data_IF_991571793595
#
_entry.id   IF_991571793595
#
_cell.length_a   1.000
_cell.length_b   1.000
_cell.length_c   1.000
_cell.angle_alpha   90.00
_cell.angle_beta   90.00
_cell.angle_gamma   90.00
#
_symmetry.space_group_name_H-M   'P 1'
#
loop_
_entity.id
_entity.type
_entity.pdbx_description
1 polymer ?
#
# COMPACT_ATOMS: atom_id res chain seq x y z
N UNK A 1 15.51 21.46 -18.39
CA UNK A 1 14.50 20.84 -17.84
C UNK A 1 14.16 21.33 -16.74
N UNK A 2 12.89 21.41 -16.11
CA UNK A 2 12.00 22.54 -15.16
C UNK A 2 12.40 21.20 -13.65
N UNK A 3 12.91 22.31 -12.65
CA UNK A 3 13.22 21.29 -11.50
C UNK A 3 11.89 20.31 -11.03
N UNK A 4 12.55 19.27 -10.58
CA UNK A 4 11.15 18.55 -10.23
C UNK A 4 10.95 18.93 -8.67
N UNK A 5 9.18 18.42 -8.73
CA UNK A 5 8.32 19.11 -7.92
C UNK A 5 8.70 18.08 -6.53
N UNK A 6 9.01 18.32 -5.68
CA UNK A 6 9.09 17.54 -4.04
C UNK A 6 8.16 16.86 -3.12
N UNK A 7 7.74 16.17 -2.75
CA UNK A 7 6.75 15.54 -2.30
C UNK A 7 7.11 16.45 -0.65
N UNK A 8 6.00 17.47 -0.06
CA UNK A 8 6.11 18.20 0.82
C UNK A 8 5.08 17.84 1.97
N UNK A 9 5.20 18.45 2.97
CA UNK A 9 3.85 19.15 3.77
C UNK A 9 2.51 19.79 3.00
N UNK A 10 2.88 20.26 2.00
CA UNK A 10 2.38 21.12 1.61
C UNK A 10 1.85 20.77 0.13
N UNK A 11 2.18 19.01 -0.49
CA UNK A 11 1.71 18.57 -1.35
C UNK A 11 0.05 18.17 -1.29
N UNK A 12 -1.04 18.12 -2.54
CA UNK A 12 -2.06 17.68 -2.55
C UNK A 12 -2.59 16.78 -3.25
N UNK A 13 -3.90 15.96 -3.00
CA UNK A 13 -4.29 14.84 -3.79
C UNK A 13 -3.24 13.76 -3.66
N UNK A 14 -3.34 12.53 -4.67
CA UNK A 14 -2.25 11.82 -4.40
C UNK A 14 -1.06 12.12 -3.49
N UNK A 15 -0.14 12.87 -3.56
CA UNK A 15 0.77 13.16 -2.95
C UNK A 15 0.27 13.62 -0.95
N UNK A 16 -0.62 13.82 -0.72
CA UNK A 16 -1.12 14.62 1.00
C UNK A 16 -1.31 13.05 1.15
N UNK A 17 -0.86 12.21 2.38
CA UNK A 17 -1.10 11.06 3.02
C UNK A 17 -2.14 11.23 3.79
N UNK A 18 -3.23 12.50 3.83
CA UNK A 18 -4.13 12.65 4.37
C UNK A 18 -5.27 12.13 3.84
N UNK A 19 -5.79 12.27 2.12
CA UNK A 19 -6.55 12.33 1.36
C UNK A 19 -6.55 10.65 1.01
N UNK A 20 -5.16 10.24 1.15
CA UNK A 20 -5.10 8.55 1.26
C UNK A 20 -6.21 7.84 2.73
N UNK A 21 -5.64 8.24 3.51
CA UNK A 21 -6.41 8.12 4.64
C UNK A 21 -7.77 8.16 4.91
N UNK A 22 -8.65 9.24 3.95
CA UNK A 22 -10.09 9.61 4.19
C UNK A 22 -10.70 8.78 3.34
N UNK A 23 -9.94 8.44 2.26
CA UNK A 23 -10.69 7.64 1.03
C UNK A 23 -10.63 6.36 1.67
N UNK A 24 -9.77 5.42 2.23
CA UNK A 24 -9.45 4.25 2.94
C UNK A 24 -10.56 4.55 4.07
N UNK A 25 -10.69 5.28 5.07
CA UNK A 25 -12.23 5.37 5.59
C UNK A 25 -13.39 4.84 5.26
N UNK A 26 -13.60 6.01 3.83
CA UNK A 26 -14.90 5.10 3.67
C UNK A 26 -15.19 4.15 2.73
N UNK A 27 -14.27 3.77 2.77
CA UNK A 27 -14.07 2.95 1.77
C UNK A 27 -14.36 1.22 2.81
N UNK A 28 -13.15 1.37 3.91
CA UNK A 28 -13.42 0.62 5.22
C UNK A 28 -14.96 0.45 5.38
N UNK A 29 -15.65 1.76 6.09
CA UNK A 29 -16.86 1.45 6.16
C UNK A 29 -17.81 1.49 5.16
N UNK A 30 -17.78 1.43 4.04
CA UNK A 30 -18.75 0.82 3.01
C UNK A 30 -18.51 -0.48 2.91
N UNK A 31 -17.31 -1.15 3.38
CA UNK A 31 -17.06 -2.55 3.30
C UNK A 31 -17.77 -3.05 4.44
N UNK A 32 -18.16 -2.90 5.40
CA UNK A 32 -18.93 -3.57 7.03
C UNK A 32 -20.05 -2.88 6.69
N UNK A 33 -20.70 -1.87 6.08
CA UNK A 33 -21.67 -2.04 5.93
C UNK A 33 -22.60 -3.21 5.14
N UNK A 34 -22.24 -2.99 4.13
CA UNK A 34 -22.18 -4.02 3.02
C UNK A 34 -21.80 -5.59 3.63
N UNK A 35 -21.22 -5.86 4.50
CA UNK A 35 -20.64 -7.02 4.72
C UNK A 35 -22.16 -7.47 5.95
N UNK A 36 -22.29 -6.21 7.19
CA UNK A 36 -23.52 -6.38 7.80
C UNK A 36 -25.10 -6.57 6.78
N UNK A 37 -25.02 -6.00 5.95
CA UNK A 37 -26.28 -5.94 4.97
C UNK A 37 -26.19 -7.47 4.44
N UNK A 38 -25.31 -7.95 4.06
CA UNK A 38 -24.71 -9.27 3.41
C UNK A 38 -25.27 -10.15 4.23
N UNK A 39 -25.39 -10.09 6.13
CA UNK A 39 -25.13 -11.09 6.80
C UNK A 39 -27.25 -11.10 6.81
N UNK A 40 -28.01 -10.00 6.81
CA UNK A 40 -29.01 -9.85 7.21
C UNK A 40 -30.03 -10.23 6.00
N UNK A 41 -29.47 -10.10 4.90
CA UNK A 41 -30.02 -10.57 3.85
C UNK A 41 -29.84 -12.08 3.99
N UNK A 42 -28.60 -12.82 3.98
CA UNK A 42 -28.45 -14.08 4.23
C UNK A 42 -29.49 -14.95 5.07
N UNK A 43 -29.64 -14.05 6.39
CA UNK A 43 -30.87 -14.90 6.98
C UNK A 43 -32.11 -14.99 6.81
N UNK A 44 -32.49 -13.51 6.16
CA UNK A 44 -34.05 -13.38 5.84
C UNK A 44 -34.02 -14.28 4.22
N UNK A 45 -33.24 -14.27 3.54
CA UNK A 45 -33.02 -15.50 2.19
C UNK A 45 -33.46 -17.04 2.52
N UNK A 46 -32.51 -17.33 3.89
CA UNK A 46 -32.38 -19.11 4.80
C UNK A 46 -33.54 -18.88 4.93
N UNK A 47 -34.35 -18.07 5.43
CA UNK A 47 -35.91 -17.87 6.39
C UNK A 47 -37.07 -18.55 5.11
N UNK A 48 -36.84 -17.55 4.24
CA UNK A 48 -37.87 -17.44 3.40
C UNK A 48 -37.89 -19.15 2.19
N UNK A 49 -36.65 -19.22 2.20
CA UNK A 49 -36.48 -21.27 1.42
C UNK A 49 -36.93 -21.72 2.28
N UNK A 50 -37.13 -21.58 3.44
CA UNK A 50 -37.63 -22.87 4.30
C UNK A 50 -39.07 -22.56 4.51
N UNK A 51 -39.14 -21.76 4.58
CA UNK A 51 -41.04 -21.36 4.08
C UNK A 51 -41.53 -21.21 3.12
N UNK A 52 -40.77 -21.78 1.93
CA UNK A 52 -41.64 -21.49 0.76
C UNK A 52 -42.06 -20.59 0.12
N UNK A 53 -41.37 -19.07 0.47
CA UNK A 53 -42.49 -18.00 0.16
C UNK A 53 -41.50 -16.90 -0.61
N UNK A 54 -40.79 -17.36 -1.72
CA UNK A 54 -39.95 -17.11 -2.65
C UNK A 54 -40.64 -17.08 -4.18
N UNK A 55 -41.49 -16.34 -4.65
CA UNK A 55 -41.59 -16.77 -6.04
C UNK A 55 -40.53 -16.67 -6.94
N UNK A 56 -40.63 -17.39 -7.85
CA UNK A 56 -39.61 -17.50 -8.88
C UNK A 56 -38.52 -16.54 -9.11
N UNK A 57 -39.09 -15.74 -9.83
CA UNK A 57 -37.99 -14.38 -10.09
C UNK A 57 -37.75 -13.40 -9.52
N UNK A 58 -38.45 -13.44 -8.08
CA UNK A 58 -37.86 -12.67 -6.83
C UNK A 58 -36.04 -13.59 -6.48
N UNK A 59 -36.31 -14.64 -6.51
CA UNK A 59 -35.10 -16.19 -5.98
C UNK A 59 -33.84 -15.66 -6.91
N UNK A 60 -33.91 -15.33 -7.99
CA UNK A 60 -33.17 -15.28 -8.78
C UNK A 60 -32.09 -13.54 -8.24
N UNK A 61 -32.63 -12.41 -8.30
CA UNK A 61 -32.73 -11.06 -8.05
C UNK A 61 -31.79 -11.94 -6.46
N UNK A 62 -32.42 -12.49 -5.48
CA UNK A 62 -32.24 -12.66 -3.82
C UNK A 62 -30.71 -13.14 -4.20
N UNK A 63 -30.80 -14.56 -4.96
CA UNK A 63 -29.28 -15.05 -5.66
C UNK A 63 -27.85 -14.20 -5.84
N UNK A 64 -28.60 -13.14 -6.41
CA UNK A 64 -27.09 -12.18 -6.82
C UNK A 64 -26.93 -11.45 -5.53
N UNK A 65 -27.82 -10.89 -5.15
CA UNK A 65 -27.24 -10.12 -3.86
C UNK A 65 -27.10 -11.10 -3.14
N UNK A 66 -27.42 -12.15 -2.98
CA UNK A 66 -26.41 -13.07 -1.82
C UNK A 66 -24.99 -13.20 -1.83
N UNK A 67 -24.51 -13.13 -3.65
CA UNK A 67 -23.38 -13.83 -3.73
C UNK A 67 -22.18 -12.58 -4.28
N UNK A 68 -22.85 -11.08 -4.51
CA UNK A 68 -22.60 -10.26 -5.04
C UNK A 68 -22.00 -9.04 -3.83
N UNK A 69 -22.89 -9.56 -2.74
CA UNK A 69 -22.28 -8.49 -1.97
C UNK A 69 -21.10 -8.80 -0.80
N UNK A 70 -21.06 -10.15 -0.43
CA UNK A 70 -19.93 -10.50 0.03
C UNK A 70 -18.70 -10.37 -0.77
N UNK A 71 -18.72 -10.27 -1.72
CA UNK A 71 -17.41 -10.17 -3.14
C UNK A 71 -17.30 -8.54 -3.21
N UNK A 72 -18.36 -7.45 -2.84
CA UNK A 72 -17.98 -6.35 -3.22
C UNK A 72 -17.80 -5.89 -1.40
N UNK A 73 -18.15 -6.44 -0.78
CA UNK A 73 -17.62 -5.90 0.76
C UNK A 73 -15.93 -6.80 1.04
N UNK A 74 -15.24 -7.59 0.24
CA UNK A 74 -13.98 -8.43 0.35
C UNK A 74 -13.04 -7.13 -0.40
N UNK A 75 -14.16 -6.50 -1.90
CA UNK A 75 -13.04 -5.91 -2.56
C UNK A 75 -13.12 -4.85 -2.41
N UNK A 76 -14.03 -3.60 -1.53
CA UNK A 76 -13.97 -2.54 -0.83
C UNK A 76 -12.57 -2.58 0.37
N UNK A 77 -12.57 -3.83 1.18
CA UNK A 77 -11.80 -3.60 2.51
C UNK A 77 -10.29 -4.09 1.55
N UNK A 78 -10.11 -4.88 0.57
CA UNK A 78 -8.84 -4.74 -0.06
C UNK A 78 -8.50 -3.58 -0.49
N UNK A 79 -9.22 -2.68 -1.10
CA UNK A 79 -8.96 -1.40 -1.42
C UNK A 79 -8.49 -0.21 -0.13
N UNK A 80 -9.47 -0.42 0.94
CA UNK A 80 -8.97 0.59 2.15
C UNK A 80 -7.97 0.14 2.71
N UNK A 81 -7.17 -1.03 2.96
CA UNK A 81 -5.87 -1.36 3.15
C UNK A 81 -4.94 -0.89 2.13
N UNK A 82 -5.27 -0.62 0.38
CA UNK A 82 -4.18 -0.32 -0.30
C UNK A 82 -4.09 0.96 0.05
N UNK A 83 -5.61 2.17 0.47
CA UNK A 83 -5.31 3.46 0.66
C UNK A 83 -3.75 3.90 1.84
N UNK A 84 -4.49 3.02 2.56
CA UNK A 84 -3.75 3.19 4.13
C UNK A 84 -2.35 2.71 3.59
N UNK A 85 -1.76 2.16 3.32
CA UNK A 85 -0.53 1.63 2.80
C UNK A 85 -0.13 2.57 1.72
N UNK A 86 -0.49 3.28 0.85
CA UNK A 86 -0.59 4.46 -0.21
C UNK A 86 -0.44 5.86 0.98
N UNK A 87 -0.88 5.99 1.69
CA UNK A 87 -0.82 7.09 2.62
C UNK A 87 0.37 6.84 3.58
N UNK A 88 0.85 6.02 3.83
CA UNK A 88 2.66 5.35 4.71
C UNK A 88 3.67 5.68 3.47
N UNK A 89 3.57 5.50 2.10
CA UNK A 89 4.19 5.71 1.06
C UNK A 89 4.74 7.11 0.96
N UNK A 90 3.30 7.58 0.84
CA UNK A 90 3.61 8.93 0.74
C UNK A 90 4.56 9.53 1.83
N UNK A 91 4.04 9.22 2.40
CA UNK A 91 5.00 9.92 3.72
C UNK A 91 6.62 9.32 3.72
N UNK A 92 6.69 8.05 3.09
CA UNK A 92 7.99 7.68 2.72
C UNK A 92 8.78 8.28 1.84
N UNK A 93 8.33 8.86 1.20
CA UNK A 93 8.74 9.38 -0.49
C UNK A 93 9.00 10.93 -0.42
N UNK A 94 8.36 11.60 1.00
CA UNK A 94 8.89 12.84 1.74
C UNK A 94 10.30 13.63 0.91
N UNK A 95 10.08 14.70 0.39
CA UNK A 95 11.98 14.75 0.32
C UNK A 95 11.99 14.71 -1.42
N UNK A 96 11.33 13.12 -1.96
CA UNK A 96 11.47 12.75 -3.42
C UNK A 96 10.96 13.39 -4.29
N UNK A 97 10.57 12.94 -5.68
CA UNK A 97 10.41 13.36 -6.99
C UNK A 97 9.20 13.35 -6.90
N UNK A 98 7.92 13.91 -7.30
CA UNK A 98 6.61 13.63 -7.34
C UNK A 98 6.59 12.74 -8.63
N UNK A 99 7.15 12.62 -9.77
CA UNK A 99 7.14 11.86 -10.71
C UNK A 99 8.10 10.62 -10.03
N UNK A 100 9.00 10.71 -9.26
CA UNK A 100 9.21 9.02 -8.74
C UNK A 100 8.02 8.38 -8.17
N UNK A 101 7.52 9.26 -7.27
CA UNK A 101 6.18 8.37 -6.68
C UNK A 101 5.39 7.81 -7.25
N UNK A 102 5.07 8.83 -8.26
CA UNK A 102 3.91 8.40 -9.52
C UNK A 102 4.27 7.37 -10.12
N UNK A 103 5.14 7.34 -10.50
CA UNK A 103 6.04 5.70 -11.27
C UNK A 103 6.04 4.77 -10.01
N UNK A 104 6.47 5.07 -8.81
CA UNK A 104 6.36 3.55 -8.29
C UNK A 104 5.45 3.08 -7.60
N UNK A 105 4.25 3.99 -7.26
CA UNK A 105 2.93 3.48 -7.15
C UNK A 105 2.02 2.97 -8.52
N UNK A 106 2.64 3.28 -9.36
CA UNK A 106 1.56 2.84 -10.66
C UNK A 106 2.72 1.10 -11.11
N UNK A 107 4.14 1.34 -11.00
CA UNK A 107 5.03 -0.04 -11.37
C UNK A 107 5.35 -0.90 -10.70
N UNK A 108 6.03 -0.25 -9.47
CA UNK A 108 6.83 -1.25 -8.63
C UNK A 108 5.71 -1.53 -7.50
N UNK A 109 4.58 -1.04 -6.93
CA UNK A 109 3.62 -1.25 -5.70
C UNK A 109 2.58 -1.20 -6.86
N UNK A 110 1.72 -1.20 -7.07
CA UNK A 110 0.43 -1.39 -7.57
C UNK A 110 -0.63 -1.58 -6.41
N UNK A 111 -1.18 -2.84 -7.05
CA UNK A 111 -2.03 -3.54 -5.58
C UNK A 111 -0.82 -4.68 -4.76
N UNK A 112 0.66 -4.70 -4.80
CA UNK A 112 1.60 -5.99 -4.27
C UNK A 112 1.31 -5.05 -2.93
N UNK A 113 0.28 -5.17 -1.71
CA UNK A 113 0.06 -5.14 -0.24
C UNK A 113 1.13 -5.33 0.48
N UNK A 114 1.82 -6.74 0.23
CA UNK A 114 2.96 -7.34 1.01
C UNK A 114 4.03 -6.38 0.64
N UNK A 115 4.28 -5.92 -0.43
CA UNK A 115 5.65 -5.12 -0.81
C UNK A 115 5.15 -3.65 -0.09
N UNK A 116 3.68 -2.71 -0.05
CA UNK A 116 3.78 -1.79 0.13
C UNK A 116 3.79 -1.67 1.95
N UNK A 117 3.15 -2.91 2.35
CA UNK A 117 3.47 -2.69 4.04
C UNK A 117 5.06 -2.83 4.64
N UNK A 118 5.97 -3.57 3.62
CA UNK A 118 7.47 -3.87 3.92
C UNK A 118 7.91 -2.69 3.27
N UNK A 119 7.43 -1.43 2.61
CA UNK A 119 7.84 -0.35 2.42
C UNK A 119 7.88 0.54 3.77
N UNK A 120 6.83 0.71 4.11
CA UNK A 120 6.42 1.69 5.51
C UNK A 120 7.06 0.77 6.50
N UNK A 121 7.48 -0.43 6.58
CA UNK A 121 8.61 -1.06 7.72
C UNK A 121 7.11 -1.03 8.99
N UNK A 122 6.00 -1.73 8.38
CA UNK A 122 4.97 -2.34 9.21
C UNK A 122 5.46 -3.62 9.52
N UNK A 123 5.45 -3.98 10.61
CA UNK A 123 5.65 -5.05 11.69
C UNK A 123 4.42 -5.91 10.71
N UNK A 124 4.87 -7.08 9.60
CA UNK A 124 4.05 -8.07 9.69
C UNK A 124 4.44 -9.27 9.99
N UNK A 125 3.47 -10.78 10.63
CA UNK A 125 3.91 -12.18 10.73
C UNK A 125 3.47 -12.59 9.61
N UNK A 126 3.02 -13.87 9.91
CA UNK A 126 3.05 -14.55 8.89
C UNK A 126 1.22 -14.63 8.63
N UNK A 127 1.07 -14.66 9.41
CA UNK A 127 -0.43 -14.50 9.60
C UNK A 127 -1.03 -12.93 8.95
N UNK A 128 -0.21 -12.05 8.94
CA UNK A 128 -0.65 -10.57 8.13
C UNK A 128 -0.68 -10.65 6.82
N UNK A 129 0.71 -11.26 6.26
CA UNK A 129 1.10 -11.53 4.91
C UNK A 129 0.02 -12.14 4.34
N UNK A 130 -0.57 -13.59 4.42
CA UNK A 130 -1.82 -14.40 3.99
C UNK A 130 -2.94 -13.21 4.23
N UNK A 131 -3.35 -13.16 5.13
CA UNK A 131 -4.46 -11.41 4.84
C UNK A 131 -4.43 -10.78 3.51
N UNK A 132 -3.12 -10.42 3.70
CA UNK A 132 -2.69 -9.30 2.62
C UNK A 132 -2.72 -10.07 1.21
N UNK A 133 -2.69 -10.83 0.90
CA UNK A 133 -2.13 -12.05 -0.02
C UNK A 133 -3.98 -12.24 -0.73
N UNK A 134 -4.47 -12.39 0.38
CA UNK A 134 -6.09 -12.83 0.41
C UNK A 134 -6.78 -11.58 -0.35
N UNK A 135 -6.32 -10.22 0.12
CA UNK A 135 -7.23 -9.06 0.15
C UNK A 135 -6.54 -8.26 -1.60
N UNK A 136 -5.02 -9.21 -1.91
CA UNK A 136 -4.62 -8.57 -3.23
C UNK A 136 -5.32 -9.24 -4.11
N UNK A 137 -5.57 -10.64 -4.14
CA UNK A 137 -6.43 -11.47 -4.73
C UNK A 137 -8.16 -11.32 -4.78
N UNK A 138 -8.66 -10.42 -4.02
CA UNK A 138 -9.47 -10.07 -4.24
C UNK A 138 -9.77 -8.50 -4.67
N UNK A 139 -8.74 -7.80 -4.84
CA UNK A 139 -8.41 -6.65 -5.78
C UNK A 139 -7.92 -6.90 -7.44
N UNK A 140 -7.73 -8.17 -7.28
CA UNK A 140 -7.09 -8.73 -9.36
C UNK A 140 -7.95 -9.65 -9.64
N UNK A 141 -8.83 -10.61 -8.80
CA UNK A 141 -9.61 -11.19 -9.52
C UNK A 141 -10.92 -11.74 -8.55
N UNK A 142 -10.42 -12.19 -7.06
CA UNK A 142 -11.83 -13.17 -6.91
C UNK A 142 -13.18 -12.00 -6.62
N UNK A 143 -12.95 -10.78 -6.33
CA UNK A 143 -14.38 -10.17 -6.37
C UNK A 143 -14.64 -9.18 -8.11
N UNK A 144 -14.12 -9.73 -8.48
CA UNK A 144 -14.19 -8.75 -10.08
C UNK A 144 -14.47 -9.77 -11.25
N UNK A 145 -13.87 -10.84 -11.39
CA UNK A 145 -13.85 -11.95 -12.55
C UNK A 145 -14.63 -12.76 -12.20
N UNK A 146 -15.28 -13.67 -12.99
CA UNK A 146 -15.63 -15.37 -12.79
C UNK A 146 -14.68 -16.29 -11.93
N UNK A 147 -15.36 -17.04 -11.52
CA UNK A 147 -14.37 -17.90 -11.16
C UNK A 147 -13.01 -19.04 -11.88
N UNK A 148 -12.03 -18.73 -11.80
CA UNK A 148 -11.34 -19.69 -12.28
C UNK A 148 -11.26 -20.60 -12.33
N UNK A 149 -11.32 -21.63 -13.42
CA UNK A 149 -11.23 -22.83 -13.10
C UNK A 149 -9.40 -23.73 -13.45
N UNK A 150 -8.56 -24.35 -12.57
CA UNK A 150 -7.07 -24.75 -13.08
C UNK A 150 -7.69 -26.48 -13.37
N UNK A 151 -6.75 -26.52 -14.48
CA UNK A 151 -6.86 -27.96 -14.98
C UNK A 151 -6.86 -29.52 -13.78
N UNK A 152 -7.76 -30.13 -14.12
CA UNK A 152 -8.18 -31.44 -13.35
C UNK A 152 -9.13 -30.80 -12.13
N UNK A 153 -9.55 -29.43 -11.62
CA UNK A 153 -10.47 -28.78 -10.84
C UNK A 153 -12.20 -28.98 -11.05
N UNK A 154 -12.68 -29.52 -10.83
CA UNK A 154 -14.19 -29.46 -11.07
C UNK A 154 -14.70 -27.62 -10.76
N UNK A 155 -15.63 -27.25 -11.67
CA UNK A 155 -16.09 -26.11 -11.48
C UNK A 155 -17.11 -25.48 -10.29
N UNK A 156 -17.26 -26.57 -10.03
CA UNK A 156 -18.27 -26.61 -8.18
C UNK A 156 -17.23 -26.31 -7.62
N UNK A 157 -15.99 -27.34 -7.35
CA UNK A 157 -15.01 -27.07 -6.32
C UNK A 157 -14.58 -25.41 -6.34
N UNK A 158 -13.76 -25.80 -7.53
CA UNK A 158 -13.43 -23.96 -7.79
C UNK A 158 -13.84 -22.91 -7.18
N UNK A 159 -15.89 -22.89 -7.26
CA UNK A 159 -16.48 -21.73 -6.33
C UNK A 159 -17.09 -21.97 -5.55
N UNK A 160 -16.52 -23.12 -4.96
CA UNK A 160 -16.72 -23.51 -3.35
C UNK A 160 -16.01 -22.85 -2.81
N UNK A 161 -14.51 -22.93 -3.22
CA UNK A 161 -13.31 -22.72 -2.43
C UNK A 161 -13.50 -20.90 -2.60
N UNK A 162 -13.59 -20.48 -3.63
CA UNK A 162 -13.65 -18.87 -3.52
C UNK A 162 -14.43 -18.30 -2.62
N UNK A 163 -15.97 -18.92 -2.65
CA UNK A 163 -17.16 -18.90 -1.86
C UNK A 163 -16.74 -18.64 -0.52
N UNK A 164 -16.06 -19.80 -0.18
CA UNK A 164 -15.35 -19.97 1.29
C UNK A 164 -14.91 -18.89 1.81
N UNK A 165 -13.50 -18.84 0.98
CA UNK A 165 -13.10 -17.25 1.43
C UNK A 165 -13.25 -16.31 1.42
N UNK A 166 -14.46 -16.02 0.59
CA UNK A 166 -15.34 -14.87 0.51
C UNK A 166 -16.26 -14.61 1.65
N UNK A 167 -17.19 -15.81 1.80
CA UNK A 167 -18.10 -15.68 2.99
C UNK A 167 -17.33 -16.27 4.33
N UNK A 168 -16.51 -16.39 4.41
CA UNK A 168 -16.14 -16.81 5.78
C UNK A 168 -15.78 -15.30 6.67
N UNK A 169 -16.63 -15.04 7.72
CA UNK A 169 -16.72 -14.46 8.97
C UNK A 169 -15.28 -14.28 9.48
N UNK A 170 -14.66 -15.11 9.99
CA UNK A 170 -13.44 -15.08 10.44
C UNK A 170 -12.41 -14.20 9.57
N UNK A 171 -12.30 -14.96 8.29
CA UNK A 171 -11.32 -13.91 7.01
C UNK A 171 -11.40 -12.51 7.31
N UNK A 172 -12.95 -12.54 7.20
CA UNK A 172 -13.46 -10.70 7.14
C UNK A 172 -12.81 -9.78 8.21
N UNK A 173 -13.27 -10.42 9.56
CA UNK A 173 -12.74 -9.92 10.50
C UNK A 173 -11.28 -9.80 10.47
N UNK A 174 -10.54 -10.78 10.48
CA UNK A 174 -9.25 -10.52 10.49
C UNK A 174 -8.46 -9.70 9.82
N UNK A 175 -9.22 -9.50 8.38
CA UNK A 175 -8.53 -8.90 7.61
C UNK A 175 -9.09 -6.68 7.75
N UNK A 176 -10.19 -6.77 8.48
CA UNK A 176 -10.62 -5.52 9.16
C UNK A 176 -9.60 -5.42 10.57
N UNK A 177 -9.56 -6.11 11.08
CA UNK A 177 -8.10 -5.95 12.26
C UNK A 177 -6.89 -5.48 11.75
N UNK A 178 -6.45 -5.78 10.75
CA UNK A 178 -5.11 -5.96 9.98
C UNK A 178 -5.65 -4.61 9.30
N UNK A 179 -6.71 -4.46 8.83
CA UNK A 179 -6.82 -2.95 8.11
C UNK A 179 -6.71 -1.63 9.22
N UNK A 180 -7.22 -2.14 10.11
CA UNK A 180 -7.02 -1.00 11.88
C UNK A 180 -5.22 -0.65 11.63
N UNK A 181 -4.91 -1.75 11.93
CA UNK A 181 -3.17 -1.61 12.31
C UNK A 181 -2.51 -0.86 11.96
N UNK A 182 -3.07 -1.49 10.16
CA UNK A 182 -2.19 -0.99 9.21
C UNK A 182 -2.93 0.87 9.06
N UNK A 183 -3.60 1.33 8.91
CA UNK A 183 -4.58 2.79 9.19
C UNK A 183 -3.61 3.33 10.53
N UNK A 184 -3.39 2.70 11.50
CA UNK A 184 -2.77 3.13 12.48
C UNK A 184 -1.64 3.44 12.49
N UNK A 185 -0.80 2.95 12.21
CA UNK A 185 0.36 2.54 11.81
C UNK A 185 0.83 3.92 10.79
N UNK A 186 0.12 3.72 9.52
CA UNK A 186 0.06 4.68 8.28
C UNK A 186 0.17 6.54 8.95
N UNK A 187 -0.87 6.48 9.95
CA UNK A 187 -1.02 7.79 10.41
C UNK A 187 -0.05 8.18 12.00
N UNK A 188 0.43 7.20 12.62
CA UNK A 188 1.80 7.09 13.30
C UNK A 188 2.89 7.36 12.58
N UNK A 189 3.27 7.27 11.44
CA UNK A 189 4.33 7.74 11.05
C UNK A 189 4.42 9.15 10.44
N UNK A 190 5.97 9.80 11.32
CA UNK A 190 6.24 11.35 11.02
C UNK A 190 4.86 12.19 12.36
N UNK A 191 4.29 11.61 12.77
CA UNK A 191 3.07 12.12 13.57
C UNK A 191 3.55 11.42 15.35
N UNK A 192 4.76 10.87 15.48
CA UNK A 192 4.76 11.08 17.20
C UNK A 192 6.05 11.59 17.29
N UNK A 193 5.79 12.23 18.56
CA UNK A 193 6.36 13.17 19.41
C UNK A 193 7.63 12.34 19.89
N UNK A 194 7.23 11.62 20.20
CA UNK A 194 8.97 10.25 20.89
C UNK A 194 9.29 9.44 19.77
N UNK A 195 9.44 9.80 18.81
CA UNK A 195 9.61 8.95 17.58
C UNK A 195 9.91 10.39 15.94
N UNK A 196 10.27 11.44 16.53
CA UNK A 196 10.13 12.75 15.25
C UNK A 196 10.95 12.34 14.33
N UNK A 197 10.34 13.02 13.08
CA UNK A 197 11.28 12.72 11.90
C UNK A 197 11.90 13.69 11.45
N UNK A 198 12.80 13.67 11.18
CA UNK A 198 14.21 14.18 10.45
C UNK A 198 13.79 14.42 8.67
N UNK A 199 13.78 15.40 8.04
CA UNK A 199 14.08 15.42 6.47
C UNK A 199 14.89 16.37 5.88
N UNK A 200 16.07 16.19 4.88
CA UNK A 200 17.31 16.93 4.32
C UNK A 200 16.68 16.81 3.14
N UNK A 201 16.23 18.17 2.10
CA UNK A 201 16.56 17.73 0.66
C UNK A 201 17.56 18.47 0.37
N UNK A 202 18.25 18.27 -0.84
CA UNK A 202 19.28 19.23 -1.19
C UNK A 202 19.37 18.81 -2.94
N UNK A 203 19.44 20.05 -4.03
CA UNK A 203 19.61 19.97 -4.96
C UNK A 203 20.73 19.80 -5.73
N UNK A 204 21.11 18.83 -6.66
CA UNK A 204 22.23 18.63 -7.32
C UNK A 204 22.13 19.03 -8.63
N UNK A 205 23.12 19.88 -8.95
CA UNK A 205 22.83 20.29 -10.11
C UNK A 205 21.48 21.04 -10.80
N UNK A 206 21.35 21.24 -12.03
CA UNK A 206 19.99 21.82 -12.27
C UNK A 206 19.05 20.64 -11.97
N UNK A 207 18.86 19.28 -12.11
CA UNK A 207 18.10 18.10 -12.93
C UNK A 207 18.11 17.57 -11.64
N UNK A 208 18.93 17.01 -10.57
CA UNK A 208 19.64 16.12 -9.73
C UNK A 208 18.95 16.18 -8.30
N UNK A 209 18.84 15.43 -7.34
CA UNK A 209 18.85 15.73 -5.97
C UNK A 209 18.83 14.50 -4.86
N UNK A 210 18.95 15.26 -3.64
CA UNK A 210 19.57 13.51 -2.77
C UNK A 210 17.96 14.30 -1.58
N UNK A 211 17.49 13.22 -1.22
CA UNK A 211 16.57 13.01 0.19
C UNK A 211 17.55 12.37 0.85
N UNK A 212 16.92 12.80 2.29
CA UNK A 212 17.39 11.82 3.47
C UNK A 212 16.12 11.73 4.55
N UNK A 213 15.67 11.20 4.92
CA UNK A 213 14.83 11.04 6.11
C UNK A 213 15.25 10.14 7.27
N UNK A 214 14.95 10.25 8.32
CA UNK A 214 15.09 9.34 9.89
C UNK A 214 14.05 9.83 10.65
N UNK A 215 13.63 8.63 11.40
CA UNK A 215 12.74 8.36 12.38
C UNK A 215 11.45 9.02 11.73
N UNK A 216 10.24 9.16 12.74
CA UNK A 216 8.99 9.06 12.04
C UNK A 216 8.23 7.55 11.83
N UNK A 217 8.77 6.67 12.58
CA UNK A 217 8.57 5.25 12.54
C UNK A 217 8.71 4.29 11.72
N UNK A 218 9.64 4.81 10.86
CA UNK A 218 10.20 4.47 9.45
C UNK A 218 12.11 4.53 9.80
N UNK A 219 12.47 3.63 8.73
CA UNK A 219 14.24 2.94 8.78
C UNK A 219 14.72 4.63 8.21
N UNK A 220 15.80 4.38 8.37
CA UNK A 220 16.29 5.71 7.83
C UNK A 220 16.58 5.51 6.18
N UNK A 221 16.41 6.33 5.04
CA UNK A 221 15.92 6.39 3.60
C UNK A 221 16.99 7.58 3.67
N UNK A 222 17.58 7.35 2.23
CA UNK A 222 18.17 8.28 1.48
C UNK A 222 17.83 7.86 0.15
N UNK A 223 17.73 8.70 -1.05
CA UNK A 223 17.05 8.52 -2.02
C UNK A 223 17.55 9.94 -3.12
N UNK A 224 18.35 9.13 -4.11
CA UNK A 224 18.99 10.71 -5.01
C UNK A 224 18.50 10.38 -6.27
N UNK A 225 18.80 11.46 -7.01
CA UNK A 225 18.74 11.21 -8.54
C UNK A 225 19.94 12.31 -9.02
N UNK A 226 20.36 11.22 -9.88
CA UNK A 226 21.64 11.63 -10.65
C UNK A 226 21.97 13.03 -11.46
N UNK A 227 22.16 14.11 -11.11
CA UNK A 227 22.21 14.82 -11.82
C UNK A 227 23.08 14.75 -13.24
N UNK A 228 22.49 15.66 -14.81
CA UNK A 228 22.94 15.45 -15.70
C UNK A 228 24.67 15.84 -15.96
N UNK A 229 24.88 16.84 -15.05
CA UNK A 229 26.03 17.27 -14.99
C UNK A 229 26.91 16.13 -14.49
N UNK A 230 26.60 15.63 -13.11
CA UNK A 230 27.16 13.98 -12.74
C UNK A 230 27.57 13.02 -13.65
N UNK A 231 26.27 12.65 -14.60
CA UNK A 231 26.21 11.50 -15.91
C UNK A 231 27.54 12.16 -16.83
N UNK A 232 27.60 13.39 -17.16
CA UNK A 232 28.95 13.66 -17.85
C UNK A 232 29.93 13.38 -17.66
N UNK A 233 30.29 13.61 -16.22
CA UNK A 233 31.48 13.84 -16.12
C UNK A 233 31.99 12.18 -15.14
N UNK A 234 31.24 11.46 -15.64
CA UNK A 234 31.24 9.60 -15.07
C UNK A 234 30.83 9.67 -13.07
N UNK A 235 30.71 11.13 -12.48
CA UNK A 235 30.07 10.51 -11.20
C UNK A 235 29.05 10.55 -10.91
N UNK A 236 28.82 8.90 -11.26
CA UNK A 236 27.27 8.72 -10.69
C UNK A 236 27.17 7.06 -9.34
N UNK A 237 28.48 6.87 -9.00
CA UNK A 237 28.74 6.07 -8.39
C UNK A 237 27.77 6.21 -6.81
N UNK A 238 27.85 5.36 -6.27
CA UNK A 238 27.08 5.54 -4.70
C UNK A 238 28.24 6.39 -3.92
N UNK A 239 29.29 6.13 -4.41
CA UNK A 239 30.74 6.71 -3.62
C UNK A 239 30.88 8.46 -3.90
N UNK A 240 30.49 8.38 -4.99
CA UNK A 240 30.40 10.16 -5.51
C UNK A 240 29.69 10.67 -4.89
N UNK A 241 28.11 10.16 -4.75
CA UNK A 241 27.21 10.49 -3.76
C UNK A 241 27.43 10.91 -2.63
N UNK A 242 28.11 10.24 -1.95
CA UNK A 242 28.35 10.23 -0.73
C UNK A 242 29.60 11.07 -0.56
N UNK A 243 30.18 11.07 -1.07
CA UNK A 243 31.47 11.98 -1.17
C UNK A 243 30.99 14.00 -1.25
N UNK A 244 29.65 13.97 -1.60
CA UNK A 244 29.12 15.13 -1.78
C UNK A 244 28.38 15.74 -0.35
N UNK A 245 28.57 14.32 0.90
CA UNK A 245 28.45 14.71 1.91
C UNK A 245 29.53 14.80 3.15
N UNK A 246 30.33 15.58 3.41
CA UNK A 246 31.32 15.05 4.28
C UNK A 246 30.94 15.34 5.79
N UNK A 247 31.72 14.39 6.40
CA UNK A 247 30.69 14.72 8.02
C UNK A 247 31.01 15.79 8.65
N UNK A 248 31.68 16.91 8.35
CA UNK A 248 32.02 17.89 9.34
C UNK A 248 31.07 18.93 9.09
N UNK A 249 29.77 18.52 7.82
CA UNK A 249 28.72 19.36 7.18
C UNK A 249 27.68 19.00 7.49
N UNK A 250 27.57 17.08 7.13
CA UNK A 250 26.08 16.42 7.35
C UNK A 250 26.62 15.33 8.16
N UNK A 251 26.55 15.72 9.92
CA UNK A 251 27.02 14.43 10.53
C UNK A 251 25.52 13.55 10.61
N UNK A 252 24.41 13.92 10.59
CA UNK A 252 23.64 13.21 10.40
C UNK A 252 23.42 12.43 9.17
N UNK A 253 23.48 12.77 8.40
CA UNK A 253 23.49 11.61 7.32
C UNK A 253 24.68 10.69 6.99
N UNK A 254 26.16 11.23 7.40
CA UNK A 254 27.15 10.25 7.77
C UNK A 254 27.21 9.36 8.78
N UNK A 255 26.17 9.74 9.63
CA UNK A 255 25.75 8.61 11.06
C UNK A 255 24.55 7.04 10.57
N UNK A 256 24.11 8.04 9.60
CA UNK A 256 22.85 6.99 9.26
C UNK A 256 22.95 6.25 7.69
N UNK A 257 24.25 6.10 6.98
CA UNK A 257 24.64 6.20 5.69
C UNK A 257 24.43 4.43 5.00
N UNK A 258 25.45 3.81 6.68
CA UNK A 258 25.43 1.94 6.06
C UNK A 258 23.95 1.63 6.78
N UNK A 259 22.70 2.60 7.77
CA UNK A 259 21.62 2.08 7.89
C UNK A 259 20.67 2.45 7.39
N UNK A 260 20.99 3.38 6.31
CA UNK A 260 19.88 3.51 5.12
C UNK A 260 19.51 2.66 4.59
N UNK A 261 17.94 2.75 3.72
CA UNK A 261 17.55 2.46 3.05
C UNK A 261 18.23 3.37 1.43
N UNK A 262 18.91 2.99 0.74
CA UNK A 262 19.46 3.63 0.01
C UNK A 262 18.46 3.23 -1.51
N UNK A 263 17.91 4.06 -1.99
CA UNK A 263 17.71 4.43 -3.31
C UNK A 263 17.92 5.27 -4.16
N UNK A 264 17.87 4.81 -5.93
CA UNK A 264 18.04 5.73 -7.04
C UNK A 264 16.98 6.29 -7.82
N UNK A 265 16.66 7.02 -8.14
CA UNK A 265 15.64 7.99 -8.80
C UNK A 265 16.09 7.67 -10.51
N UNK A 266 15.97 6.81 -10.72
CA UNK A 266 16.53 6.47 -12.14
C UNK A 266 15.17 6.06 -13.14
N UNK A 267 15.86 6.97 -14.11
CA UNK A 267 14.69 7.53 -15.47
C UNK A 267 13.36 6.56 -15.69
N UNK A 268 13.75 5.54 -15.63
CA UNK A 268 12.47 4.19 -16.19
C UNK A 268 12.37 3.33 -14.89
N UNK A 269 13.30 3.71 -13.83
CA UNK A 269 13.08 2.42 -12.31
C UNK A 269 13.64 3.16 -11.81
N UNK A 270 13.46 3.04 -10.04
CA UNK A 270 13.57 2.68 -8.62
C UNK A 270 14.41 2.06 -8.42
N UNK A 271 16.02 2.09 -8.47
CA UNK A 271 17.02 0.87 -8.12
C UNK A 271 17.11 0.80 -6.59
N UNK A 272 16.95 -0.30 -5.70
CA UNK A 272 17.49 -0.07 -4.68
C UNK A 272 19.32 -0.47 -4.53
N UNK A 273 19.86 0.45 -3.40
CA UNK A 273 21.27 -0.13 -3.59
C UNK A 273 21.79 -0.89 -2.12
N UNK A 274 20.41 -0.36 -1.08
CA UNK A 274 21.08 -0.64 -0.18
C UNK A 274 19.60 -0.86 0.92
N UNK A 275 19.62 -2.55 1.40
CA UNK A 275 18.54 -2.38 2.14
C UNK A 275 18.49 -2.98 3.74
N UNK A 276 19.50 -2.88 4.70
CA UNK A 276 20.25 -3.45 5.57
C UNK A 276 18.71 -3.44 6.28
N UNK A 277 18.77 -4.85 7.00
CA UNK A 277 17.73 -5.63 7.87
C UNK A 277 18.49 -4.75 9.65
N UNK A 278 17.23 -4.15 9.70
CA UNK A 278 17.10 -3.50 11.18
C UNK A 278 17.75 -4.75 11.90
N UNK A 279 18.76 -4.99 12.72
CA UNK A 279 18.87 -5.64 13.46
C UNK A 279 18.27 -5.34 15.01
#
# INVERSE_FOLDING_TARGET
>A
MTRAVAISYRSAGQFDPKNWITEGNGLLSSAVVTRETWKTHRQTFSQNLREHALENQDRSTHWNLLTGLPRASMLLLGYSVEMYLKAGLAKAYRGCSEQMFQRDIKERFSHKLVSLANEIAFPLNQKDERDLELLKNMILADARYPVFVPDGTSYSDAVNEQTERVWNSENFKNCTELASRIRDHSKKIDADSNNPSSLEAYQMGDDGYFSFRVGGHLPPRITYCVSSIQKSHCQTSLNDIRALFPSSRYPLICHYWERSWIYEDGEKRTRCHARPKNG
#
